data_IF_032945314621
#
_entry.id   IF_032945314621
#
_cell.length_a   1.000
_cell.length_b   1.000
_cell.length_c   1.000
_cell.angle_alpha   90.00
_cell.angle_beta   90.00
_cell.angle_gamma   90.00
#
_symmetry.space_group_name_H-M   'P 1'
#
loop_
_entity.id
_entity.type
_entity.pdbx_description
1 polymer ?
#
# COMPACT_ATOMS: atom_id res chain seq x y z
N UNK A 1 -22.72 28.65 -47.54
CA UNK A 1 -22.67 28.76 -45.99
C UNK A 1 -21.99 26.80 -45.48
N UNK A 2 -21.21 27.08 -45.80
CA UNK A 2 -20.55 25.56 -45.20
C UNK A 2 -20.46 25.55 -43.82
N UNK A 3 -21.02 25.53 -43.13
CA UNK A 3 -21.66 25.52 -41.43
C UNK A 3 -20.49 24.07 -41.06
N UNK A 4 -19.09 24.35 -41.08
CA UNK A 4 -18.38 23.38 -40.19
C UNK A 4 -18.70 23.22 -38.40
N UNK A 5 -19.39 22.22 -38.07
CA UNK A 5 -19.32 22.49 -37.08
C UNK A 5 -18.05 21.36 -36.52
N UNK A 6 -17.19 22.21 -36.27
CA UNK A 6 -16.00 21.81 -35.17
C UNK A 6 -16.91 21.18 -33.97
N UNK A 7 -16.67 19.66 -33.90
CA UNK A 7 -16.90 19.34 -32.78
C UNK A 7 -15.78 19.01 -32.01
N UNK A 8 -15.72 19.87 -31.23
CA UNK A 8 -14.23 20.02 -29.96
C UNK A 8 -14.04 18.90 -29.66
N UNK A 9 -12.95 17.99 -29.66
CA UNK A 9 -12.41 16.35 -29.47
C UNK A 9 -12.52 16.79 -27.87
N UNK A 10 -13.73 16.47 -27.52
CA UNK A 10 -14.14 16.12 -25.88
C UNK A 10 -13.21 14.97 -25.58
N UNK A 11 -11.78 15.20 -24.67
CA UNK A 11 -10.52 13.87 -24.54
C UNK A 11 -11.85 13.14 -23.53
N UNK A 12 -10.99 11.50 -23.63
CA UNK A 12 -11.65 10.58 -23.15
C UNK A 12 -11.91 11.03 -21.30
N UNK A 13 -13.44 10.68 -21.00
CA UNK A 13 -13.78 10.70 -19.74
C UNK A 13 -13.30 9.62 -19.08
N UNK A 14 -13.04 10.25 -17.55
CA UNK A 14 -12.35 9.68 -16.60
C UNK A 14 -12.71 8.30 -16.39
N UNK A 15 -11.72 6.87 -16.10
CA UNK A 15 -12.72 5.21 -15.86
C UNK A 15 -12.56 5.17 -14.36
N UNK A 16 -13.47 5.32 -14.05
CA UNK A 16 -13.78 4.97 -12.74
C UNK A 16 -14.01 2.95 -12.27
N UNK A 17 -14.01 2.31 -11.24
CA UNK A 17 -14.20 1.14 -10.94
C UNK A 17 -15.80 1.25 -10.53
N UNK A 18 -17.02 0.52 -10.53
CA UNK A 18 -17.80 0.39 -10.14
C UNK A 18 -17.86 0.81 -8.82
N UNK A 19 -18.67 1.80 -8.33
CA UNK A 19 -18.86 1.61 -7.00
C UNK A 19 -18.98 1.29 -5.91
N UNK A 20 -19.91 -0.39 -6.57
CA UNK A 20 -19.95 -1.72 -5.11
C UNK A 20 -18.36 -2.25 -5.07
N UNK A 21 -17.72 -1.55 -5.90
CA UNK A 21 -16.73 -2.91 -5.82
C UNK A 21 -15.33 -1.42 -5.09
N UNK A 22 -15.61 -0.49 -4.34
CA UNK A 22 -14.70 0.38 -4.02
C UNK A 22 -15.05 0.34 -2.37
N UNK A 23 -13.87 0.02 -1.96
CA UNK A 23 -14.10 -0.18 -0.36
C UNK A 23 -13.32 0.95 0.55
N UNK A 24 -12.40 1.55 -0.47
CA UNK A 24 -12.12 2.77 0.05
C UNK A 24 -10.85 4.01 -0.53
N UNK A 25 -10.68 4.98 -0.18
CA UNK A 25 -9.84 6.27 -1.34
C UNK A 25 -8.62 6.62 -0.04
N UNK A 26 -7.30 5.97 -0.93
CA UNK A 26 -6.61 6.73 -0.32
C UNK A 26 -5.55 7.87 -1.19
N UNK A 27 -5.15 8.59 0.09
CA UNK A 27 -4.03 9.72 -0.72
C UNK A 27 -2.73 10.05 -0.25
N UNK A 28 -1.83 9.93 -1.06
CA UNK A 28 -0.50 10.30 -0.43
C UNK A 28 0.32 10.89 -1.08
N UNK A 29 1.48 11.91 -0.47
CA UNK A 29 2.18 13.00 -0.98
C UNK A 29 3.72 12.35 -0.50
N UNK A 30 4.24 11.20 -0.63
CA UNK A 30 4.94 10.62 -0.53
C UNK A 30 5.55 10.53 1.05
N UNK A 31 4.82 11.42 1.71
CA UNK A 31 5.35 11.38 3.15
C UNK A 31 4.53 11.24 4.35
N UNK A 32 3.36 11.43 3.29
CA UNK A 32 1.95 10.86 4.22
C UNK A 32 1.13 10.46 3.81
N UNK A 33 0.29 9.63 4.42
CA UNK A 33 -0.77 8.90 3.60
C UNK A 33 -2.14 9.43 4.43
N UNK A 34 -3.01 9.64 3.71
CA UNK A 34 -4.39 9.76 4.22
C UNK A 34 -5.07 8.72 3.42
N UNK A 35 -6.57 8.05 4.42
CA UNK A 35 -7.44 7.00 4.25
C UNK A 35 -9.07 7.77 3.90
N UNK A 36 -10.00 7.39 3.48
CA UNK A 36 -11.11 7.72 3.74
C UNK A 36 -11.54 6.90 5.08
N UNK A 37 -12.71 7.57 5.67
CA UNK A 37 -13.11 7.09 7.10
C UNK A 37 -13.35 5.76 7.28
N UNK A 38 -12.62 5.27 8.60
CA UNK A 38 -12.95 3.88 8.79
C UNK A 38 -14.40 3.37 9.29
N UNK A 39 -15.57 4.36 9.16
CA UNK A 39 -16.77 3.80 9.48
C UNK A 39 -17.26 3.22 7.93
N UNK A 40 -17.96 2.26 8.17
CA UNK A 40 -18.81 1.60 7.40
C UNK A 40 -19.97 3.06 6.16
N UNK A 41 -20.35 3.73 7.09
CA UNK A 41 -21.30 4.62 6.90
C UNK A 41 -20.36 6.18 6.19
N UNK A 42 -19.62 6.41 6.91
CA UNK A 42 -19.13 7.64 6.70
C UNK A 42 -18.03 7.29 5.42
N UNK A 43 -17.12 5.95 5.32
CA UNK A 43 -16.67 5.89 4.04
C UNK A 43 -17.67 5.87 2.93
N UNK A 44 -18.77 5.35 2.63
CA UNK A 44 -19.53 5.25 1.90
C UNK A 44 -20.21 6.42 1.37
N UNK A 45 -20.31 7.49 2.38
CA UNK A 45 -20.39 9.11 2.11
C UNK A 45 -19.37 9.68 1.65
N UNK A 46 -17.91 9.52 2.07
CA UNK A 46 -17.11 9.92 1.75
C UNK A 46 -16.37 9.82 0.25
N UNK A 47 -17.25 8.42 0.00
CA UNK A 47 -16.43 7.83 -1.51
C UNK A 47 -17.11 8.51 -2.47
N UNK A 48 -18.62 8.78 -2.50
CA UNK A 48 -19.32 9.13 -3.36
C UNK A 48 -19.43 10.86 -3.60
N UNK A 49 -19.07 11.41 -2.39
CA UNK A 49 -18.61 12.74 -2.40
C UNK A 49 -16.94 12.75 -3.22
N UNK A 50 -16.38 11.87 -2.98
CA UNK A 50 -14.96 12.21 -3.96
C UNK A 50 -15.02 11.65 -5.10
N UNK A 51 -15.90 10.67 -5.74
CA UNK A 51 -16.00 10.19 -7.18
C UNK A 51 -17.00 11.22 -7.56
N UNK A 52 -17.67 11.89 -7.26
CA UNK A 52 -18.48 13.50 -7.94
C UNK A 52 -17.50 14.31 -8.47
N UNK A 53 -16.67 14.69 -7.33
CA UNK A 53 -15.53 15.28 -7.56
C UNK A 53 -14.74 14.89 -8.67
N UNK A 54 -14.20 13.78 -8.87
CA UNK A 54 -13.12 13.08 -9.93
C UNK A 54 -14.01 12.74 -11.31
N UNK A 55 -15.67 12.64 -11.21
CA UNK A 55 -16.25 13.12 -12.70
C UNK A 55 -17.01 14.61 -12.85
N UNK A 56 -16.44 15.43 -11.72
CA UNK A 56 -16.92 16.55 -12.66
C UNK A 56 -15.83 17.28 -12.92
N UNK A 57 -14.49 16.96 -13.48
CA UNK A 57 -13.19 17.61 -13.71
C UNK A 57 -13.70 17.56 -15.24
N UNK A 58 -13.02 18.72 -15.46
CA UNK A 58 -12.75 19.26 -17.22
C UNK A 58 -11.65 17.78 -17.98
N UNK A 59 -11.93 17.73 -19.00
CA UNK A 59 -11.25 16.62 -19.97
C UNK A 59 -10.39 17.97 -21.02
N UNK A 60 -9.05 17.78 -20.81
CA UNK A 60 -7.95 17.94 -21.53
C UNK A 60 -7.77 17.18 -22.82
N UNK A 61 -7.10 18.01 -23.92
CA UNK A 61 -6.46 17.72 -25.14
C UNK A 61 -5.01 16.92 -24.84
N UNK A 62 -4.59 16.83 -23.51
CA UNK A 62 -3.36 16.12 -23.35
C UNK A 62 -3.59 14.85 -23.37
N UNK A 63 -2.60 14.18 -23.65
CA UNK A 63 -2.93 12.52 -23.40
C UNK A 63 -1.22 12.30 -22.60
N UNK A 64 -2.25 11.46 -21.57
CA UNK A 64 -1.28 10.37 -21.08
C UNK A 64 -0.66 9.73 -21.57
N UNK A 65 0.32 9.24 -21.31
CA UNK A 65 1.64 8.55 -21.90
C UNK A 65 2.23 7.60 -21.68
N UNK A 66 2.75 7.75 -19.92
CA UNK A 66 3.66 7.21 -19.27
C UNK A 66 2.20 6.52 -17.97
N UNK A 67 3.26 5.79 -17.14
CA UNK A 67 2.74 5.39 -16.13
C UNK A 67 2.30 6.05 -14.87
N UNK A 68 3.39 6.73 -14.51
CA UNK A 68 3.25 7.84 -13.86
C UNK A 68 3.80 9.39 -14.65
N UNK A 69 3.41 10.16 -13.85
CA UNK A 69 3.99 11.80 -14.38
C UNK A 69 5.58 12.12 -14.27
N UNK A 70 6.25 12.48 -15.53
CA UNK A 70 6.84 12.65 -15.67
C UNK A 70 8.26 14.15 -14.98
N UNK A 71 8.82 14.47 -14.14
CA UNK A 71 9.20 15.20 -13.87
C UNK A 71 8.76 16.16 -13.32
N UNK A 72 7.23 15.82 -12.52
CA UNK A 72 6.47 16.63 -11.23
C UNK A 72 6.57 15.60 -9.87
N UNK A 73 6.23 16.60 -9.31
CA UNK A 73 5.95 16.05 -8.04
C UNK A 73 4.89 16.16 -7.73
N UNK A 74 3.82 14.85 -6.87
CA UNK A 74 2.85 14.71 -7.49
C UNK A 74 2.18 13.82 -6.14
N UNK A 75 1.04 13.67 -5.85
CA UNK A 75 -0.18 13.53 -4.86
C UNK A 75 -0.33 12.22 -5.41
N UNK A 76 -0.22 10.61 -4.93
CA UNK A 76 -0.72 9.49 -5.24
C UNK A 76 -2.26 9.85 -5.16
N UNK A 77 -3.15 9.24 -5.69
CA UNK A 77 -4.90 8.92 -5.42
C UNK A 77 -5.11 7.73 -5.63
N UNK A 78 -5.33 6.50 -4.50
CA UNK A 78 -5.43 5.49 -4.91
C UNK A 78 -6.99 5.07 -4.23
N UNK A 79 -7.97 4.66 -5.43
CA UNK A 79 -9.50 3.91 -5.19
C UNK A 79 -9.10 2.20 -5.29
N UNK A 80 -9.26 2.13 -3.87
CA UNK A 80 -8.95 0.29 -3.56
C UNK A 80 -10.78 -0.34 -3.74
N UNK A 81 -10.52 -1.28 -4.40
CA UNK A 81 -11.69 -2.02 -4.53
C UNK A 81 -11.27 -3.30 -4.00
N UNK A 82 -12.44 -4.07 -3.66
CA UNK A 82 -12.43 -5.93 -3.18
C UNK A 82 -12.43 -6.39 -4.46
N UNK A 83 -11.60 -7.47 -4.96
CA UNK A 83 -12.27 -8.70 -5.42
C UNK A 83 -11.57 -8.30 -7.02
N UNK A 84 -11.23 -7.14 -7.31
CA UNK A 84 -11.00 -6.19 -8.85
C UNK A 84 -9.96 -5.50 -8.54
N UNK A 85 -9.02 -5.19 -9.49
CA UNK A 85 -7.84 -4.16 -9.86
C UNK A 85 -8.56 -2.83 -9.28
N UNK A 86 -7.84 -1.84 -8.64
CA UNK A 86 -8.04 -0.64 -8.09
C UNK A 86 -7.53 0.27 -9.38
N UNK A 87 -8.30 1.70 -9.28
CA UNK A 87 -7.66 2.85 -9.98
C UNK A 87 -6.50 3.65 -9.08
N UNK A 88 -5.14 3.57 -9.88
CA UNK A 88 -4.36 4.62 -9.02
C UNK A 88 -4.42 6.25 -9.87
N UNK A 89 -4.30 6.86 -9.66
CA UNK A 89 -4.42 8.55 -10.38
C UNK A 89 -3.15 9.35 -9.63
N UNK A 90 -3.16 10.21 -10.71
CA UNK A 90 -1.99 11.07 -10.09
C UNK A 90 -2.55 12.80 -10.02
N UNK A 91 -2.44 13.27 -8.96
CA UNK A 91 -2.43 15.01 -8.76
C UNK A 91 -1.07 15.91 -8.35
N UNK A 92 -1.63 16.70 -9.40
CA UNK A 92 0.38 17.66 -9.28
C UNK A 92 -0.15 18.93 -9.96
N UNK A 93 0.68 19.66 -9.63
CA UNK A 93 0.43 20.80 -10.38
C UNK A 93 1.61 21.13 -11.18
N UNK A 94 1.40 21.66 -12.63
CA UNK A 94 2.37 22.43 -13.64
C UNK A 94 2.49 24.05 -13.87
N UNK A 95 2.99 24.42 -13.69
CA UNK A 95 3.07 26.19 -13.95
C UNK A 95 1.66 26.88 -13.23
N UNK A 96 1.43 26.62 -12.22
CA UNK A 96 0.36 26.96 -11.12
C UNK A 96 -1.13 26.38 -11.67
N UNK A 97 -1.14 25.52 -12.70
CA UNK A 97 -2.68 25.27 -13.10
C UNK A 97 -2.39 23.71 -12.79
N UNK A 98 -3.72 22.97 -11.71
CA UNK A 98 -3.91 21.34 -11.16
C UNK A 98 -4.24 20.41 -12.28
N UNK A 99 -3.71 19.53 -12.02
CA UNK A 99 -3.95 18.42 -12.97
C UNK A 99 -4.19 17.38 -12.45
N UNK A 100 -5.22 16.57 -12.94
CA UNK A 100 -5.29 14.76 -12.17
C UNK A 100 -4.75 14.03 -13.75
N UNK A 101 -3.84 13.13 -13.74
CA UNK A 101 -3.50 12.41 -14.49
C UNK A 101 -4.11 10.75 -14.25
N UNK A 102 -4.75 9.91 -15.24
CA UNK A 102 -5.12 8.95 -15.28
C UNK A 102 -3.97 8.38 -15.97
N UNK A 103 -3.47 6.85 -16.02
CA UNK A 103 -2.46 6.57 -16.49
C UNK A 103 -3.12 6.03 -18.23
N UNK A 104 -2.88 6.25 -19.80
CA UNK A 104 -3.06 5.89 -20.79
C UNK A 104 -4.68 6.17 -21.11
N UNK A 105 -5.37 7.39 -20.21
CA UNK A 105 -6.48 7.51 -19.78
C UNK A 105 -6.70 8.65 -20.29
N UNK A 106 -6.14 9.62 -19.61
CA UNK A 106 -5.88 10.92 -19.84
C UNK A 106 -5.47 12.29 -18.69
N UNK A 107 -5.38 13.59 -19.07
CA UNK A 107 -5.09 14.37 -18.43
C UNK A 107 -6.19 15.23 -18.22
N UNK A 108 -7.07 15.94 -16.68
CA UNK A 108 -8.15 16.20 -16.05
C UNK A 108 -7.66 17.77 -15.72
N UNK A 109 -8.67 18.58 -15.65
CA UNK A 109 -8.38 19.78 -14.74
C UNK A 109 -9.39 19.42 -13.60
N UNK A 110 -9.37 19.20 -12.39
CA UNK A 110 -9.60 19.12 -11.15
C UNK A 110 -10.62 20.39 -11.21
N UNK A 111 -12.03 20.47 -9.94
CA UNK A 111 -12.97 21.75 -9.55
C UNK A 111 -11.94 21.99 -8.13
N UNK A 112 -11.84 23.28 -7.56
CA UNK A 112 -10.98 23.47 -6.53
C UNK A 112 -11.47 22.65 -5.43
N UNK A 113 -12.68 21.99 -5.36
CA UNK A 113 -13.09 20.94 -4.74
C UNK A 113 -12.61 19.96 -4.51
N UNK A 114 -11.78 19.23 -5.10
CA UNK A 114 -11.47 18.29 -4.94
C UNK A 114 -9.57 18.21 -4.93
N UNK A 115 -9.20 19.90 -4.84
CA UNK A 115 -7.91 19.95 -4.42
C UNK A 115 -7.78 20.06 -2.98
N UNK A 116 -9.06 20.92 -2.59
CA UNK A 116 -9.46 21.17 -0.89
C UNK A 116 -9.53 19.72 0.08
N UNK A 117 -10.22 18.81 -0.67
CA UNK A 117 -10.59 17.55 -0.28
C UNK A 117 -9.11 16.80 -0.27
N UNK A 118 -8.36 16.88 -1.08
CA UNK A 118 -6.76 16.12 -1.02
C UNK A 118 -6.03 17.13 0.06
N UNK A 119 -5.98 18.34 0.17
CA UNK A 119 -5.57 19.00 1.33
C UNK A 119 -6.12 18.90 2.69
N UNK A 120 -7.24 18.71 2.85
CA UNK A 120 -7.78 18.11 4.02
C UNK A 120 -7.39 17.05 4.94
N UNK A 121 -7.43 15.87 3.45
CA UNK A 121 -7.05 14.47 4.05
C UNK A 121 -5.52 14.62 4.25
N UNK A 122 -5.11 15.13 3.88
CA UNK A 122 -3.12 15.17 3.99
C UNK A 122 -3.11 16.05 5.21
N UNK A 123 -4.04 16.90 5.68
CA UNK A 123 -3.66 17.59 6.77
C UNK A 123 -4.21 17.07 8.05
N UNK A 124 -4.98 16.04 7.84
CA UNK A 124 -5.63 15.21 9.35
C UNK A 124 -5.05 13.75 8.99
N UNK A 125 -4.24 13.29 8.27
CA UNK A 125 -3.34 12.32 8.49
C UNK A 125 -2.23 12.75 9.42
N UNK A 126 -2.77 12.20 10.41
CA UNK A 126 -1.43 12.43 11.88
C UNK A 126 -0.57 11.57 11.32
N UNK A 127 0.55 12.14 11.54
CA UNK A 127 2.25 12.48 11.05
C UNK A 127 2.66 10.85 11.35
N UNK A 128 2.18 10.11 11.99
CA UNK A 128 2.08 8.94 12.30
C UNK A 128 1.99 8.71 11.21
N UNK A 129 2.88 7.90 10.40
CA UNK A 129 3.29 6.81 8.92
C UNK A 129 1.89 5.57 9.35
N UNK A 130 1.05 5.45 8.37
CA UNK A 130 -0.02 4.36 8.48
C UNK A 130 0.63 3.03 8.45
N UNK A 131 1.28 2.35 9.70
CA UNK A 131 1.71 1.34 9.83
C UNK A 131 0.94 0.15 10.34
N UNK A 132 0.73 0.25 8.94
CA UNK A 132 -0.58 -1.36 8.28
C UNK A 132 0.84 -2.60 8.86
N UNK A 133 -0.14 -3.47 9.35
CA UNK A 133 0.70 -4.80 9.68
C UNK A 133 -0.27 -6.27 9.30
N UNK A 134 0.31 -7.04 8.73
CA UNK A 134 -0.02 -8.14 8.13
C UNK A 134 1.37 -9.52 8.51
N UNK A 135 0.24 -10.47 8.96
CA UNK A 135 1.09 -12.00 8.87
C UNK A 135 1.43 -12.93 7.48
N UNK A 136 2.10 -13.04 7.29
CA UNK A 136 2.68 -14.09 5.91
C UNK A 136 3.60 -14.79 6.52
N UNK A 137 3.24 -16.14 5.66
CA UNK A 137 4.10 -17.50 5.35
C UNK A 137 5.22 -17.25 4.79
N UNK A 138 6.57 -17.16 5.02
CA UNK A 138 7.59 -17.20 4.00
C UNK A 138 7.39 -18.23 2.92
N UNK A 139 7.51 -18.29 1.58
CA UNK A 139 7.50 -19.09 0.65
C UNK A 139 8.59 -19.10 -0.46
N UNK A 140 9.58 -18.21 -0.24
CA UNK A 140 11.22 -18.63 -1.08
C UNK A 140 11.87 -17.74 -0.54
N UNK A 141 13.25 -17.92 0.06
CA UNK A 141 14.19 -17.05 -0.01
C UNK A 141 15.50 -16.87 -0.64
N UNK A 142 15.84 -15.79 -1.31
CA UNK A 142 16.87 -14.93 -2.06
C UNK A 142 17.97 -14.22 -1.08
N UNK A 143 18.74 -14.59 -1.92
CA UNK A 143 20.00 -13.56 -0.68
C UNK A 143 19.94 -11.62 -0.58
N UNK A 144 18.75 -11.41 -1.64
CA UNK A 144 18.50 -9.78 -2.01
C UNK A 144 17.04 -9.74 -1.35
N UNK A 145 16.21 -10.93 -1.11
CA UNK A 145 14.72 -11.65 -1.88
C UNK A 145 14.11 -11.94 -1.05
N UNK A 146 12.72 -11.60 -0.78
CA UNK A 146 11.91 -13.11 0.31
C UNK A 146 10.86 -12.66 -0.64
N UNK A 147 9.72 -13.82 -0.74
CA UNK A 147 8.62 -14.23 -1.25
C UNK A 147 7.89 -14.78 -0.07
N UNK A 148 6.55 -14.03 0.08
CA UNK A 148 5.21 -14.03 0.99
C UNK A 148 4.25 -14.74 0.77
N UNK A 149 3.45 -15.34 1.46
CA UNK A 149 2.14 -15.75 1.34
C UNK A 149 1.32 -15.52 2.33
N UNK A 150 0.54 -13.85 2.31
CA UNK A 150 -0.71 -13.55 3.49
C UNK A 150 -0.96 -14.76 4.30
N UNK A 151 -1.22 -14.87 5.53
CA UNK A 151 -1.84 -15.94 6.19
C UNK A 151 -3.53 -15.44 5.84
N UNK A 152 -4.49 -17.16 5.89
CA UNK A 152 -6.15 -16.93 5.66
C UNK A 152 -6.46 -16.27 6.36
N UNK A 153 -7.30 -15.17 5.40
CA UNK A 153 -8.37 -13.98 6.00
C UNK A 153 -7.56 -12.74 6.44
N UNK A 154 -6.12 -12.69 5.90
CA UNK A 154 -6.16 -11.27 5.94
C UNK A 154 -6.62 -10.23 4.72
N UNK A 155 -6.48 -9.24 4.96
CA UNK A 155 -6.78 -8.46 4.03
C UNK A 155 -5.92 -8.18 2.51
N UNK A 156 -4.47 -8.45 2.64
CA UNK A 156 -3.37 -8.79 1.77
C UNK A 156 -3.94 -9.93 1.01
N UNK A 157 -4.27 -10.91 1.48
CA UNK A 157 -4.84 -12.23 0.90
C UNK A 157 -5.65 -12.02 -0.05
N UNK A 158 -6.90 -11.01 -0.08
CA UNK A 158 -8.00 -10.46 -0.87
C UNK A 158 -7.10 -9.89 -1.89
N UNK A 159 -6.00 -9.19 -2.18
CA UNK A 159 -5.40 -8.34 -3.04
C UNK A 159 -4.20 -9.48 -3.65
N UNK A 160 -3.33 -9.86 -2.79
CA UNK A 160 -2.73 -10.95 -3.88
C UNK A 160 -2.03 -12.31 -2.77
N UNK A 161 -2.12 -13.69 -3.86
CA UNK A 161 -1.33 -14.64 -2.96
C UNK A 161 -0.51 -14.40 -2.65
N UNK A 162 0.78 -13.68 -3.25
CA UNK A 162 2.28 -13.56 -2.86
C UNK A 162 2.60 -12.12 -3.27
N UNK A 163 3.30 -11.64 -2.24
CA UNK A 163 4.45 -10.85 -2.19
C UNK A 163 5.57 -10.92 -2.26
N UNK A 164 6.50 -9.70 -2.82
CA UNK A 164 7.83 -9.48 -2.91
C UNK A 164 8.28 -8.20 -2.24
N UNK A 165 9.09 -9.05 -1.19
CA UNK A 165 9.67 -8.53 -0.12
C UNK A 165 11.31 -8.09 -0.31
N UNK A 166 11.99 -7.10 -0.34
CA UNK A 166 13.39 -6.79 -0.38
C UNK A 166 14.21 -7.17 1.01
N UNK A 167 15.17 -7.87 0.63
CA UNK A 167 15.70 -8.58 2.14
C UNK A 167 16.95 -7.77 1.95
N UNK A 168 17.00 -6.14 2.74
CA UNK A 168 17.96 -5.27 2.66
C UNK A 168 19.14 -5.22 3.56
N UNK A 169 17.79 -5.77 5.07
CA UNK A 169 18.78 -6.28 6.11
C UNK A 169 19.05 -7.41 6.24
N UNK A 170 19.79 -8.18 5.17
CA UNK A 170 19.99 -9.67 5.14
C UNK A 170 19.31 -10.49 5.95
N UNK A 171 17.95 -10.27 6.31
CA UNK A 171 17.28 -11.66 7.18
C UNK A 171 17.43 -12.99 7.14
N UNK A 172 17.99 -13.67 8.04
CA UNK A 172 18.25 -15.53 7.33
C UNK A 172 16.41 -15.82 8.25
N UNK A 173 15.91 -16.12 6.96
CA UNK A 173 14.81 -16.20 7.21
C UNK A 173 14.54 -17.93 6.27
N UNK A 174 13.84 -18.72 7.15
CA UNK A 174 13.88 -20.17 6.67
C UNK A 174 12.47 -20.24 5.56
N UNK A 175 11.56 -20.81 4.46
CA UNK A 175 10.76 -21.12 4.53
C UNK A 175 9.67 -22.08 5.28
N UNK A 176 8.60 -21.75 5.44
CA UNK A 176 7.76 -21.90 6.71
C UNK A 176 7.60 -20.89 7.67
N UNK A 177 8.82 -20.14 7.69
CA UNK A 177 8.84 -18.87 8.87
C UNK A 177 7.24 -18.41 8.88
N UNK A 178 7.20 -17.70 9.80
CA UNK A 178 5.97 -16.90 9.71
C UNK A 178 6.31 -15.18 10.56
N UNK A 179 6.46 -14.52 9.30
CA UNK A 179 6.87 -13.04 9.70
C UNK A 179 5.77 -12.12 10.03
N UNK A 180 5.83 -11.08 10.33
CA UNK A 180 4.64 -9.68 10.48
C UNK A 180 5.24 -9.17 10.05
N UNK A 181 5.06 -8.15 8.88
CA UNK A 181 5.28 -6.97 7.87
C UNK A 181 4.24 -5.84 8.26
N UNK A 182 5.33 -4.93 8.38
CA UNK A 182 4.73 -3.67 8.69
C UNK A 182 5.23 -2.73 7.39
N UNK A 183 3.64 -2.03 6.73
CA UNK A 183 4.14 -1.14 5.40
C UNK A 183 3.03 0.03 5.28
N UNK A 184 3.20 1.08 4.57
CA UNK A 184 2.73 2.02 4.25
C UNK A 184 1.14 1.89 4.07
N UNK A 185 0.31 0.54 3.64
CA UNK A 185 -0.58 0.35 3.36
C UNK A 185 -1.03 0.65 1.67
N UNK A 186 -0.03 0.69 0.63
CA UNK A 186 -0.31 0.65 -0.38
C UNK A 186 0.28 -0.37 -1.29
N UNK A 187 -0.40 -1.51 -1.91
CA UNK A 187 -0.13 -2.29 -2.67
C UNK A 187 -0.20 -2.45 -4.05
N UNK A 188 1.06 -2.88 -5.06
CA UNK A 188 1.39 -2.48 -6.25
C UNK A 188 0.45 -3.59 -7.20
N UNK A 189 0.33 -3.50 -8.04
CA UNK A 189 -0.48 -4.46 -8.89
C UNK A 189 0.59 -5.13 -9.81
N UNK A 190 1.29 -6.03 -9.10
CA UNK A 190 2.45 -6.74 -9.83
C UNK A 190 2.05 -8.07 -9.71
N UNK A 191 3.19 -8.82 -10.08
CA UNK A 191 3.43 -10.79 -9.83
C UNK A 191 4.70 -11.10 -9.55
N UNK A 192 4.82 -11.54 -8.38
CA UNK A 192 4.59 -11.04 -6.99
C UNK A 192 4.02 -9.78 -7.16
N UNK A 193 3.02 -9.37 -5.98
CA UNK A 193 2.56 -7.91 -5.75
C UNK A 193 3.76 -7.70 -4.94
N UNK A 194 3.84 -5.76 -4.60
CA UNK A 194 4.59 -5.43 -4.11
C UNK A 194 4.00 -4.71 -3.11
N UNK A 195 4.55 -4.28 -2.43
CA UNK A 195 3.91 -3.75 -1.22
C UNK A 195 4.49 -1.87 -1.24
N UNK A 196 4.08 -0.87 -0.91
CA UNK A 196 4.36 0.26 -1.23
C UNK A 196 5.91 0.59 -0.02
N UNK A 197 5.82 0.99 0.14
CA UNK A 197 6.80 1.39 1.83
C UNK A 197 7.07 0.58 2.92
N UNK A 198 7.80 -0.45 2.77
CA UNK A 198 8.06 -1.65 4.22
C UNK A 198 8.58 -0.69 4.83
N UNK A 199 7.84 -0.64 6.36
CA UNK A 199 9.31 -0.05 7.81
C UNK A 199 9.81 -1.21 8.09
N UNK A 200 9.29 -2.01 8.75
CA UNK A 200 10.07 -3.56 9.57
C UNK A 200 9.06 -4.93 9.09
N UNK A 201 9.97 -5.72 9.02
CA UNK A 201 9.57 -7.08 8.97
C UNK A 201 10.54 -8.09 10.12
N UNK A 202 10.06 -8.80 10.57
CA UNK A 202 10.09 -9.11 12.28
C UNK A 202 9.04 -11.05 12.02
N UNK A 203 9.83 -11.85 12.87
CA UNK A 203 10.03 -13.44 12.73
C UNK A 203 8.29 -12.98 14.12
N UNK A 204 7.44 -13.57 13.47
CA UNK A 204 6.20 -13.50 14.51
C UNK A 204 6.02 -14.56 15.33
N UNK A 205 6.06 -14.15 16.72
CA UNK A 205 6.08 -15.28 18.14
C UNK A 205 5.20 -16.10 17.39
N UNK A 206 5.32 -17.26 17.20
CA UNK A 206 4.00 -18.48 17.25
C UNK A 206 3.57 -18.44 18.73
N UNK A 207 2.38 -18.17 19.04
CA UNK A 207 1.66 -18.07 19.93
C UNK A 207 0.84 -19.52 20.18
N UNK A 208 2.39 -19.97 21.14
CA UNK A 208 1.86 -21.60 21.16
C UNK A 208 3.18 -22.36 21.68
N UNK A 209 4.73 -21.63 21.49
CA UNK A 209 5.53 -22.41 22.19
C UNK A 209 6.75 -22.11 22.64
N UNK A 210 6.28 -21.03 23.62
CA UNK A 210 7.28 -20.93 24.79
C UNK A 210 7.59 -21.96 26.25
N UNK A 211 7.20 -23.36 26.12
CA UNK A 211 7.18 -24.14 27.17
C UNK A 211 8.41 -25.09 26.74
N UNK A 212 9.32 -25.30 27.29
CA UNK A 212 10.37 -26.23 27.16
C UNK A 212 11.51 -26.07 26.49
N UNK A 213 12.31 -24.56 26.77
CA UNK A 213 14.09 -24.51 26.92
C UNK A 213 14.34 -23.72 28.06
N UNK A 214 13.48 -24.41 29.23
CA UNK A 214 14.41 -23.81 30.52
C UNK A 214 15.10 -25.23 30.92
N UNK A 215 15.45 -26.26 30.57
CA UNK A 215 16.22 -27.51 31.23
C UNK A 215 17.61 -27.62 30.21
N UNK A 216 18.39 -27.63 31.25
CA UNK A 216 20.09 -27.85 30.62
C UNK A 216 21.04 -27.04 30.36
N UNK A 217 21.39 -26.35 30.94
CA UNK A 217 22.70 -26.23 31.42
C UNK A 217 23.29 -25.97 33.01
N UNK A 218 23.50 -27.35 33.51
CA UNK A 218 24.74 -27.25 34.30
C UNK A 218 24.47 -28.48 34.75
N UNK A 219 25.49 -28.75 33.72
CA UNK A 219 26.90 -30.34 33.74
C UNK A 219 27.56 -29.49 33.21
N UNK A 220 29.02 -29.22 33.85
CA UNK A 220 29.85 -29.21 33.36
C UNK A 220 30.79 -29.67 34.91
N UNK A 221 31.27 -30.85 34.88
CA UNK A 221 32.07 -31.32 35.34
C UNK A 221 32.97 -30.84 35.47
N UNK A 222 34.19 -30.26 36.22
CA UNK A 222 35.28 -29.79 36.33
C UNK A 222 35.87 -30.83 37.36
N UNK A 223 36.52 -31.73 37.03
CA UNK A 223 37.84 -32.64 37.70
C UNK A 223 37.78 -32.61 39.35
N UNK A 224 38.17 -33.70 40.15
CA UNK A 224 38.72 -34.43 40.72
C UNK A 224 39.65 -33.64 41.60
N UNK A 225 39.36 -33.27 42.88
CA UNK A 225 40.39 -33.46 43.73
C UNK A 225 40.03 -34.27 44.92
N UNK A 226 40.69 -35.79 45.36
CA UNK A 226 40.73 -36.26 45.96
C UNK A 226 41.60 -35.59 47.34
N UNK A 227 41.23 -36.01 48.53
CA UNK A 227 41.46 -36.56 49.55
C UNK A 227 40.94 -35.81 50.82
N UNK A 228 40.18 -36.65 51.34
CA UNK A 228 40.67 -37.88 52.70
C UNK A 228 40.90 -37.41 53.96
N UNK A 229 40.24 -38.03 54.84
CA UNK A 229 40.69 -37.73 56.38
C UNK A 229 39.60 -37.29 57.40
N UNK A 230 37.92 -37.89 58.02
CA UNK A 230 38.79 -38.67 59.14
C UNK A 230 38.96 -38.09 60.63
N UNK A 231 37.99 -37.69 60.72
CA UNK A 231 38.04 -37.18 62.48
C UNK A 231 36.68 -36.81 62.89
#
# INVERSE_FOLDING_TARGET
MLCACEKEEQGNPIRLPAREDIVSIGVSDGNKYAMSPNTEVEAAEFIDEFLFMLMDMETTSQQSVNDVPVNKDFITININCDGVAGTTLFYYADKGTEYVEQPYQGIYKPAPALSNCITEMLASADNTLLMVTFQASVIETNNDSIIVKPVDGSLELDSADKFYISNEENLELQIGDLVEISYNGEIMESYPAQLGEVYEMHLAAMQGVFLLQKVHLHITCRSCIFANCML
#
